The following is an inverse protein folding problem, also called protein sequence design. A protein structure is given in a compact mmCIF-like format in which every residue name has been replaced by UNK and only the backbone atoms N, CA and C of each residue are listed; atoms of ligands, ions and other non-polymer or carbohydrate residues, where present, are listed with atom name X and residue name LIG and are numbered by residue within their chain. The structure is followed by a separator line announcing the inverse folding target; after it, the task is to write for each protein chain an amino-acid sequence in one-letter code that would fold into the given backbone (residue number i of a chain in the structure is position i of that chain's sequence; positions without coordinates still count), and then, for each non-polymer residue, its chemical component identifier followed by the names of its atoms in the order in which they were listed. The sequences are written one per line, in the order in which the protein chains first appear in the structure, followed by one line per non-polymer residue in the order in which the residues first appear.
data_IF_683052044841
#
_entry.id   IF_683052044841
#
_cell.length_a   1.000
_cell.length_b   1.000
_cell.length_c   1.000
_cell.angle_alpha   90.00
_cell.angle_beta   90.00
_cell.angle_gamma   90.00
#
_symmetry.space_group_name_H-M   'P 1'
#
loop_
_entity.id
_entity.type
_entity.pdbx_description
1 polymer ?
#
# COMPACT_ATOMS: atom_id res chain seq x y z
N UNK A 1 15.96 34.61 -3.52
CA UNK A 1 17.07 34.67 -3.25
C UNK A 1 17.35 33.27 -2.61
N UNK A 2 18.09 32.59 -3.32
CA UNK A 2 18.68 31.12 -2.91
C UNK A 2 20.54 31.59 -1.94
N UNK A 3 20.36 31.49 -1.01
CA UNK A 3 21.00 31.66 -0.23
C UNK A 3 21.76 30.64 0.55
N UNK A 4 22.70 29.35 -0.08
CA UNK A 4 23.27 28.53 0.40
C UNK A 4 24.84 28.48 -0.36
N UNK A 5 25.72 28.84 0.53
CA UNK A 5 27.14 28.65 0.46
C UNK A 5 27.64 30.35 -0.14
N UNK A 6 28.40 30.47 0.46
CA UNK A 6 29.49 31.64 0.62
C UNK A 6 30.78 31.34 -1.04
N UNK A 7 30.42 30.26 -1.47
CA UNK A 7 31.34 29.79 -2.48
C UNK A 7 30.79 29.44 -3.97
N UNK A 8 30.52 29.69 -4.54
CA UNK A 8 30.39 29.63 -5.84
C UNK A 8 28.38 29.13 -6.81
N UNK A 9 28.24 30.89 -7.04
CA UNK A 9 27.30 31.10 -8.54
C UNK A 9 28.37 31.35 -9.55
N UNK A 10 28.98 30.69 -9.88
CA UNK A 10 29.82 31.84 -11.46
C UNK A 10 28.79 32.55 -12.02
N UNK A 11 29.11 33.80 -12.14
CA UNK A 11 28.59 34.80 -13.19
C UNK A 11 28.87 33.82 -14.32
N UNK A 12 28.10 33.81 -15.31
CA UNK A 12 27.54 32.92 -16.35
C UNK A 12 28.74 33.64 -17.78
N UNK A 13 29.73 32.50 -18.04
CA UNK A 13 30.46 32.95 -19.54
C UNK A 13 31.45 31.86 -19.65
N UNK A 14 32.07 31.26 -18.41
CA UNK A 14 33.06 30.11 -19.20
C UNK A 14 32.48 28.37 -19.04
N UNK A 15 31.39 27.69 -19.24
CA UNK A 15 31.09 26.44 -19.45
C UNK A 15 31.57 25.85 -17.86
N UNK A 16 31.88 26.23 -16.86
CA UNK A 16 32.07 25.49 -15.69
C UNK A 16 30.70 24.96 -14.61
N UNK A 17 29.98 25.42 -14.64
CA UNK A 17 28.76 25.30 -14.60
C UNK A 17 27.94 24.13 -14.79
N UNK A 18 28.39 23.57 -16.18
CA UNK A 18 27.78 21.60 -16.63
C UNK A 18 28.24 21.04 -15.06
N UNK A 19 29.12 20.55 -14.39
CA UNK A 19 29.09 19.74 -13.22
C UNK A 19 27.85 20.06 -12.38
N UNK A 20 27.56 21.50 -12.05
CA UNK A 20 26.48 21.40 -10.80
C UNK A 20 24.88 21.36 -11.60
N UNK A 21 24.94 21.50 -12.82
CA UNK A 21 23.72 21.22 -13.27
C UNK A 21 23.83 19.94 -13.60
N UNK A 22 24.45 19.41 -14.26
CA UNK A 22 24.39 17.45 -14.16
C UNK A 22 23.92 17.24 -12.98
N UNK A 23 24.87 17.49 -11.90
CA UNK A 23 23.95 17.20 -10.49
C UNK A 23 23.18 17.36 -9.84
N UNK A 24 22.41 18.45 -10.16
CA UNK A 24 21.16 18.92 -9.94
C UNK A 24 20.00 18.43 -10.87
N UNK A 25 20.48 18.12 -11.45
CA UNK A 25 19.66 17.56 -13.01
C UNK A 25 19.35 16.26 -12.48
N UNK A 26 20.02 14.89 -12.15
CA UNK A 26 20.22 13.77 -11.86
C UNK A 26 19.41 13.13 -10.52
N UNK A 27 19.52 14.90 -9.59
CA UNK A 27 18.36 14.81 -8.44
C UNK A 27 16.69 14.52 -9.15
N UNK A 28 16.84 15.71 -9.68
CA UNK A 28 15.59 16.40 -9.73
C UNK A 28 14.63 14.57 -11.14
N UNK A 29 15.68 14.18 -11.73
CA UNK A 29 15.67 12.56 -12.75
C UNK A 29 15.16 12.27 -11.75
N UNK A 30 16.34 11.38 -10.75
CA UNK A 30 15.88 10.88 -9.84
C UNK A 30 14.58 10.50 -9.15
N UNK A 31 14.16 12.01 -8.57
CA UNK A 31 13.08 12.58 -7.74
C UNK A 31 11.77 11.95 -9.06
N UNK A 32 11.72 12.44 -9.98
CA UNK A 32 10.30 12.51 -11.11
C UNK A 32 10.47 10.81 -11.04
N UNK A 33 11.38 9.90 -11.15
CA UNK A 33 11.07 8.53 -11.56
C UNK A 33 10.58 7.90 -9.96
N UNK A 34 10.89 8.02 -9.33
CA UNK A 34 10.96 7.61 -7.92
C UNK A 34 9.02 8.11 -7.68
N UNK A 35 8.64 9.15 -7.82
CA UNK A 35 7.14 9.79 -7.52
C UNK A 35 6.64 8.75 -8.55
N UNK A 36 6.90 8.93 -9.91
CA UNK A 36 6.10 7.90 -10.72
C UNK A 36 5.90 6.69 -10.24
N UNK A 37 6.94 5.80 -9.69
CA UNK A 37 6.82 4.63 -8.96
C UNK A 37 5.34 4.54 -8.42
N UNK A 38 5.66 5.77 -7.24
CA UNK A 38 5.24 5.50 -6.43
C UNK A 38 3.85 5.90 -6.44
N UNK A 39 3.60 6.43 -7.45
CA UNK A 39 1.84 6.34 -8.00
C UNK A 39 1.50 5.60 -8.39
N UNK A 40 2.55 4.60 -8.84
CA UNK A 40 1.76 2.82 -9.55
C UNK A 40 1.76 2.64 -8.50
N UNK A 41 2.38 2.09 -7.41
CA UNK A 41 2.10 1.39 -5.95
C UNK A 41 0.97 1.74 -5.31
N UNK A 42 0.75 3.20 -5.40
CA UNK A 42 -0.40 3.54 -5.04
C UNK A 42 -1.34 3.14 -5.36
N UNK A 43 -1.78 3.55 -7.06
CA UNK A 43 -2.59 2.76 -7.92
C UNK A 43 -2.91 1.42 -7.70
N UNK A 44 -1.90 0.45 -7.91
CA UNK A 44 -2.19 -0.96 -7.34
C UNK A 44 -2.40 -0.82 -5.93
N UNK A 45 -2.15 -0.36 -5.30
CA UNK A 45 -3.14 -0.69 -3.79
C UNK A 45 -4.43 -0.13 -3.59
N UNK A 46 -4.59 0.97 -4.52
CA UNK A 46 -6.23 1.14 -4.89
C UNK A 46 -7.22 0.13 -5.49
N UNK A 47 -6.27 -0.83 -6.27
CA UNK A 47 -6.87 -1.91 -6.91
C UNK A 47 -7.20 -3.12 -5.87
N UNK A 48 -6.12 -3.69 -5.35
CA UNK A 48 -5.89 -4.55 -4.36
C UNK A 48 -7.37 -3.80 -2.80
N UNK A 49 -7.16 -2.54 -3.16
CA UNK A 49 -8.06 -1.90 -1.98
C UNK A 49 -9.70 -2.65 -2.02
N UNK A 50 -9.81 -2.18 -3.57
CA UNK A 50 -10.78 -2.78 -4.24
C UNK A 50 -11.52 -3.80 -4.19
N UNK A 51 -10.71 -4.89 -4.42
CA UNK A 51 -10.83 -6.51 -4.24
C UNK A 51 -10.91 -6.95 -2.99
N UNK A 52 -10.57 -6.22 -2.04
CA UNK A 52 -10.39 -6.29 -0.06
C UNK A 52 -11.92 -6.04 0.08
N UNK A 53 -12.31 -4.73 -0.50
CA UNK A 53 -13.95 -4.09 -0.31
C UNK A 53 -14.71 -5.24 -0.75
N UNK A 54 -14.39 -5.37 -2.14
CA UNK A 54 -15.66 -6.83 -2.75
C UNK A 54 -16.05 -7.88 -1.68
N UNK A 55 -14.61 -8.53 -0.46
CA UNK A 55 -14.87 -9.75 -0.29
C UNK A 55 -15.32 -8.97 0.90
N UNK A 56 -14.88 -8.25 2.00
CA UNK A 56 -15.70 -7.28 2.90
C UNK A 56 -17.10 -7.05 3.34
N UNK A 57 -17.56 -6.85 1.34
CA UNK A 57 -18.99 -6.21 0.92
C UNK A 57 -20.09 -7.33 1.83
N UNK A 58 -19.96 -8.20 1.82
CA UNK A 58 -20.81 -9.55 2.77
C UNK A 58 -21.05 -9.03 4.04
N UNK A 59 -20.16 -8.69 4.75
CA UNK A 59 -19.72 -8.91 6.05
C UNK A 59 -20.82 -7.25 6.76
N UNK A 60 -20.37 -6.54 5.32
CA UNK A 60 -20.45 -4.87 5.69
C UNK A 60 -22.14 -5.14 5.48
N UNK A 61 -23.15 -5.30 3.97
CA UNK A 61 -23.95 -5.52 4.04
C UNK A 61 -24.87 -6.12 5.26
N UNK A 62 -24.75 -7.21 5.41
CA UNK A 62 -25.10 -8.07 6.68
C UNK A 62 -25.13 -7.23 7.71
N UNK A 63 -24.55 -6.18 8.21
CA UNK A 63 -23.95 -5.22 9.29
C UNK A 63 -25.29 -3.86 9.17
N UNK A 64 -25.37 -4.17 8.05
CA UNK A 64 -26.69 -2.78 7.97
C UNK A 64 -27.72 -3.44 7.89
N UNK A 65 -28.02 -4.62 7.96
CA UNK A 65 -29.59 -5.21 7.50
C UNK A 65 -30.15 -5.45 5.96
N UNK A 66 -29.31 -5.36 5.48
CA UNK A 66 -29.03 -5.70 3.64
C UNK A 66 -29.05 -6.77 3.55
N UNK A 67 -30.34 -7.73 2.49
CA UNK A 67 -30.45 -9.31 2.13
C UNK A 67 -30.18 -8.91 0.95
N UNK A 68 -28.91 -9.37 0.35
CA UNK A 68 -28.90 -10.16 -0.72
C UNK A 68 -28.29 -11.03 -1.20
N UNK A 69 -29.69 -12.49 -1.62
CA UNK A 69 -29.86 -13.81 -1.28
C UNK A 69 -28.33 -14.36 -2.43
N UNK A 70 -28.02 -13.68 -3.43
CA UNK A 70 -26.97 -14.00 -4.42
C UNK A 70 -25.45 -13.78 -3.75
N UNK A 71 -25.29 -12.85 -2.60
CA UNK A 71 -23.79 -12.52 -1.61
C UNK A 71 -23.99 -13.62 -0.64
N UNK A 72 -25.23 -14.03 -0.15
CA UNK A 72 -25.79 -14.55 0.95
C UNK A 72 -24.97 -16.15 0.65
N UNK A 73 -25.45 -16.54 -0.51
CA UNK A 73 -25.13 -18.10 -1.30
C UNK A 73 -23.73 -18.30 -1.72
N UNK A 74 -22.92 -17.03 -1.96
CA UNK A 74 -21.56 -17.31 -2.03
C UNK A 74 -20.82 -17.49 -1.13
N UNK A 75 -21.52 -18.20 0.26
CA UNK A 75 -20.78 -18.29 1.38
C UNK A 75 -19.36 -18.05 1.98
N UNK A 76 -19.02 -16.55 1.92
CA UNK A 76 -17.86 -15.87 1.90
C UNK A 76 -17.59 -15.88 3.46
N UNK A 77 -15.93 -16.50 3.69
CA UNK A 77 -15.38 -16.55 5.05
C UNK A 77 -15.90 -15.20 5.48
N UNK A 78 -16.44 -15.48 6.95
CA UNK A 78 -16.40 -14.02 8.20
C UNK A 78 -15.09 -13.39 7.56
N UNK A 79 -14.80 -12.34 7.81
CA UNK A 79 -13.76 -11.53 7.84
C UNK A 79 -13.07 -11.30 8.96
N UNK A 80 -11.70 -11.07 8.83
CA UNK A 80 -11.10 -10.90 10.30
C UNK A 80 -10.90 -9.47 10.28
N UNK A 81 -10.55 -9.37 11.90
CA UNK A 81 -9.69 -7.48 12.02
C UNK A 81 -9.02 -6.95 11.26
N UNK A 82 -7.77 -8.00 11.01
CA UNK A 82 -6.68 -7.25 10.19
C UNK A 82 -7.07 -6.97 8.94
N UNK A 83 -8.13 -7.27 7.87
CA UNK A 83 -8.69 -7.25 6.73
C UNK A 83 -9.29 -5.36 6.95
N UNK A 84 -9.81 -5.96 7.96
CA UNK A 84 -10.26 -3.65 7.96
C UNK A 84 -9.25 -2.89 8.69
N UNK A 85 -8.79 -3.41 9.16
CA UNK A 85 -6.62 -2.68 9.50
C UNK A 85 -6.47 -2.15 7.94
N UNK A 86 -6.60 -3.26 7.43
CA UNK A 86 -5.30 -3.31 6.16
C UNK A 86 -6.05 -2.25 5.18
N UNK A 87 -7.43 -2.22 5.43
CA UNK A 87 -8.05 -1.13 4.56
C UNK A 87 -7.63 0.45 4.98
N UNK A 88 -7.50 0.77 6.13
CA UNK A 88 -6.92 2.34 6.31
C UNK A 88 -5.69 2.48 5.93
N UNK A 89 -4.80 1.91 5.13
CA UNK A 89 -3.45 2.16 4.68
C UNK A 89 -3.73 2.80 3.55
N UNK A 90 -4.99 2.53 2.39
CA UNK A 90 -5.80 3.60 1.65
C UNK A 90 -5.83 4.90 2.08
N UNK A 91 -6.55 5.04 3.44
CA UNK A 91 -7.01 6.74 3.56
C UNK A 91 -5.44 7.25 3.68
N UNK A 92 -4.19 6.32 4.17
CA UNK A 92 -2.64 7.05 4.54
C UNK A 92 -2.61 7.57 2.74
N UNK A 93 -2.96 7.10 1.83
CA UNK A 93 -2.27 7.51 0.79
C UNK A 93 -2.38 8.78 -0.09
N UNK A 94 -3.52 9.73 1.05
CA UNK A 94 -3.80 10.91 0.66
C UNK A 94 -2.50 11.23 1.18
N UNK A 95 -1.76 11.26 2.09
CA UNK A 95 -0.64 11.83 2.64
C UNK A 95 0.18 11.76 1.08
N UNK A 96 0.94 10.52 0.88
CA UNK A 96 1.54 10.48 0.06
C UNK A 96 1.26 10.74 -1.45
N UNK A 97 0.35 10.89 -1.77
CA UNK A 97 -0.08 11.77 -2.74
C UNK A 97 0.22 13.53 -3.17
N UNK A 98 -0.59 14.12 -1.67
CA UNK A 98 0.08 15.93 -1.09
C UNK A 98 1.49 15.61 -1.70
N UNK A 99 1.99 14.70 -0.37
CA UNK A 99 3.65 14.83 -0.69
C UNK A 99 4.27 14.90 -1.74
N UNK A 100 4.11 14.06 -2.89
CA UNK A 100 4.49 13.80 -4.30
C UNK A 100 4.36 14.71 -4.79
N UNK A 101 2.87 15.83 -4.60
CA UNK A 101 2.51 16.92 -5.71
C UNK A 101 3.54 18.28 -5.19
N UNK A 102 3.78 18.47 -3.76
CA UNK A 102 4.34 19.93 -3.04
C UNK A 102 5.63 19.22 -2.99
N UNK A 103 6.22 18.26 -3.11
CA UNK A 103 7.71 17.79 -2.68
C UNK A 103 7.76 17.92 -0.97
N UNK A 104 6.67 17.92 -0.21
CA UNK A 104 6.72 17.83 1.10
C UNK A 104 7.03 16.54 2.15
N UNK A 105 8.19 16.66 3.23
CA UNK A 105 8.82 15.85 3.44
C UNK A 105 7.67 15.34 4.68
N UNK A 106 7.04 16.07 5.37
CA UNK A 106 6.42 15.03 6.28
C UNK A 106 5.17 14.43 6.42
N UNK A 107 4.40 15.38 5.28
CA UNK A 107 3.38 13.89 4.81
C UNK A 107 3.84 13.17 4.37
N UNK A 108 4.81 12.57 3.49
CA UNK A 108 5.96 11.27 2.98
C UNK A 108 6.05 10.57 4.11
N UNK A 109 7.00 11.26 5.14
CA UNK A 109 6.94 10.43 6.62
C UNK A 109 5.79 9.94 7.31
N UNK A 110 4.66 10.57 7.19
CA UNK A 110 3.54 10.01 7.32
C UNK A 110 2.84 8.92 6.86
N UNK A 111 2.99 9.30 5.34
CA UNK A 111 2.43 7.74 4.70
C UNK A 111 3.53 7.18 4.80
N UNK A 112 4.75 6.67 5.32
CA UNK A 112 5.75 5.77 5.15
C UNK A 112 5.35 4.99 6.31
N UNK A 113 5.06 5.76 7.84
CA UNK A 113 4.79 5.25 9.01
C UNK A 113 3.86 4.65 9.27
N UNK A 114 2.19 5.27 8.56
CA UNK A 114 0.91 4.74 7.69
C UNK A 114 1.27 3.16 7.65
N UNK A 115 1.62 3.24 6.39
CA UNK A 115 2.08 2.57 5.32
C UNK A 115 2.83 1.19 5.87
N UNK A 116 3.24 1.24 6.85
CA UNK A 116 4.09 0.33 7.73
C UNK A 116 3.30 0.00 8.69
N UNK A 117 2.66 0.08 9.30
CA UNK A 117 1.69 0.27 10.65
C UNK A 117 0.48 -0.63 9.96
N UNK A 118 -0.26 -0.07 8.47
CA UNK A 118 -1.56 -0.32 8.91
C UNK A 118 -1.34 -1.17 7.17
N UNK A 119 -0.95 -1.17 6.12
CA UNK A 119 -0.28 -1.81 5.02
C UNK A 119 0.67 -3.19 5.59
N UNK A 120 1.92 -3.17 6.02
CA UNK A 120 2.54 -4.47 6.16
C UNK A 120 2.17 -4.97 6.87
N UNK A 121 2.09 -4.61 8.22
CA UNK A 121 1.82 -5.37 9.79
C UNK A 121 0.73 -5.91 9.87
N UNK A 122 -0.75 -5.70 9.48
CA UNK A 122 -1.89 -6.97 9.09
C UNK A 122 -1.40 -7.83 8.19
N UNK A 123 -0.64 -7.67 6.92
CA UNK A 123 0.09 -8.55 6.01
C UNK A 123 1.07 -9.40 6.70
N UNK A 124 1.64 -9.66 7.70
CA UNK A 124 2.69 -9.96 8.25
C UNK A 124 1.97 -10.61 9.12
N UNK A 125 0.86 -10.26 9.96
CA UNK A 125 -0.64 -11.23 10.67
C UNK A 125 -0.72 -12.13 10.17
N UNK A 126 -1.24 -11.73 8.94
CA UNK A 126 -2.06 -12.66 8.09
C UNK A 126 -1.27 -13.83 7.37
N UNK A 127 -0.29 -13.41 7.30
CA UNK A 127 1.06 -14.52 6.78
C UNK A 127 1.14 -15.66 8.10
N UNK A 128 1.65 -15.14 9.40
CA UNK A 128 1.48 -15.92 10.02
C UNK A 128 0.12 -16.88 10.74
N UNK A 129 -0.75 -16.03 10.56
CA UNK A 129 -2.38 -16.63 10.92
C UNK A 129 -2.73 -17.92 10.00
N UNK A 130 -2.62 -17.87 8.40
CA UNK A 130 -2.90 -18.59 7.43
C UNK A 130 -1.36 -19.51 7.16
N UNK A 131 -0.39 -19.48 8.09
CA UNK A 131 1.27 -20.31 7.64
C UNK A 131 0.60 -22.16 8.14
N UNK A 132 -0.56 -22.04 9.50
CA UNK A 132 -1.30 -23.30 9.85
C UNK A 132 -2.08 -23.76 9.00
N UNK A 133 -3.09 -23.06 8.82
CA UNK A 133 -3.81 -23.86 7.28
C UNK A 133 -2.50 -24.32 5.82
N UNK A 134 -2.11 -23.33 5.32
CA UNK A 134 -1.59 -23.75 3.94
C UNK A 134 -0.26 -25.15 4.54
N UNK A 135 0.16 -24.84 5.67
CA UNK A 135 1.05 -26.08 5.93
C UNK A 135 0.17 -27.31 6.00
N UNK A 136 -0.91 -27.65 6.87
CA UNK A 136 -2.00 -28.51 6.56
C UNK A 136 -2.69 -29.06 4.94
N UNK A 137 -2.94 -27.63 4.60
CA UNK A 137 -3.55 -27.98 2.79
C UNK A 137 -2.26 -28.57 2.44
N UNK A 138 -0.93 -28.65 2.33
CA UNK A 138 0.35 -29.16 1.75
C UNK A 138 0.25 -30.78 2.29
N UNK A 139 -0.09 -30.88 3.52
CA UNK A 139 0.28 -31.91 4.27
C UNK A 139 -0.52 -33.12 4.96
N UNK A 140 -2.01 -32.64 4.08
CA UNK A 140 -2.92 -33.37 4.51
C UNK A 140 -2.73 -35.09 3.57
N UNK A 141 -3.16 -36.04 4.82
CA UNK A 141 -3.36 -37.19 4.02
C UNK A 141 -4.90 -38.04 3.84
N UNK A 142 -5.64 -37.65 5.02
CA UNK A 142 -7.10 -37.68 4.97
C UNK A 142 -7.66 -36.63 4.95
N UNK A 143 -8.90 -37.26 4.10
CA UNK A 143 -10.07 -35.35 3.68
C UNK A 143 -10.48 -35.14 5.09
N UNK A 144 -10.34 -35.90 6.14
CA UNK A 144 -10.81 -34.63 7.57
C UNK A 144 -10.13 -33.54 7.90
N UNK A 145 -9.20 -33.94 7.82
CA UNK A 145 -7.98 -32.84 8.11
C UNK A 145 -8.48 -31.49 7.26
N UNK A 146 -9.09 -31.53 5.94
CA UNK A 146 -9.40 -30.66 5.23
C UNK A 146 -10.50 -29.92 5.54
N UNK A 147 -11.58 -30.57 6.89
CA UNK A 147 -12.84 -29.86 7.48
C UNK A 147 -12.10 -29.05 8.80
N UNK A 148 -10.95 -28.93 8.85
CA UNK A 148 -10.79 -27.63 9.69
C UNK A 148 -10.58 -26.38 8.63
N UNK A 149 -10.20 -26.75 7.44
CA UNK A 149 -9.81 -25.28 6.55
C UNK A 149 -11.32 -24.72 6.11
N UNK A 150 -11.01 -23.27 6.60
CA UNK A 150 -12.56 -22.40 6.04
C UNK A 150 -12.33 -22.45 4.20
N UNK A 151 -12.13 -22.76 3.90
CA UNK A 151 -12.66 -22.41 2.01
C UNK A 151 -13.75 -22.08 1.41
N UNK A 152 -13.90 -21.41 0.73
CA UNK A 152 -14.68 -20.96 -0.29
C UNK A 152 -15.87 -22.17 -0.68
N UNK A 153 -16.82 -22.18 -0.43
CA UNK A 153 -17.58 -23.30 -1.54
C UNK A 153 -18.61 -22.60 -2.20
#
# INVERSE_FOLDING_TARGET
MASKGLYYTPPATDGSEHAFRQRVATHYQISALNKSRLKYCIFFHYLLFFAMLAKLSADILDKLDIFILEIEELSIPKPLWWEYIWCISLLLSFFGLDAIKKNKVNPMRNYIMGLALFGFLPLVYAIIYYFSDVWTYLTFDEEEDLEEIKMWQ
#
